data_IF_704913195741
#
_entry.id   IF_704913195741
#
_cell.length_a   1.000
_cell.length_b   1.000
_cell.length_c   1.000
_cell.angle_alpha   90.00
_cell.angle_beta   90.00
_cell.angle_gamma   90.00
#
_symmetry.space_group_name_H-M   'P 1'
#
loop_
_entity.id
_entity.type
_entity.pdbx_description
1 polymer ?
#
# COMPACT_ATOMS: atom_id res chain seq x y z
N UNK A 1 -6.62 -11.16 -25.15
CA UNK A 1 -6.08 -11.04 -23.79
C UNK A 1 -5.93 -9.47 -23.75
N UNK A 2 -6.36 -8.56 -22.78
CA UNK A 2 -6.67 -6.58 -22.87
C UNK A 2 -4.99 -6.75 -22.70
N UNK A 3 -4.72 -5.99 -23.10
CA UNK A 3 -3.34 -5.43 -22.51
C UNK A 3 -3.38 -3.42 -22.49
N UNK A 4 -2.80 -3.05 -21.64
CA UNK A 4 -2.79 -1.54 -21.73
C UNK A 4 -1.62 -1.35 -21.02
N UNK A 5 -1.39 -0.29 -21.08
CA UNK A 5 -0.20 1.03 -20.45
C UNK A 5 -0.61 1.79 -19.32
N UNK A 6 -0.12 1.99 -18.30
CA UNK A 6 -0.04 3.00 -17.46
C UNK A 6 0.69 2.76 -16.28
N UNK A 7 0.46 3.66 -15.40
CA UNK A 7 1.79 3.91 -13.98
C UNK A 7 0.83 3.10 -12.78
N UNK A 8 1.43 2.63 -11.58
CA UNK A 8 1.21 1.36 -10.69
C UNK A 8 0.92 2.76 -9.68
N UNK A 9 -0.52 3.10 -9.20
CA UNK A 9 -0.76 4.30 -8.85
C UNK A 9 -0.54 3.22 -6.86
N UNK A 10 -1.18 2.52 -7.18
CA UNK A 10 -1.17 2.00 -5.79
C UNK A 10 -1.68 0.30 -5.73
N UNK A 11 -0.29 -0.21 -4.26
CA UNK A 11 -0.40 -1.60 -4.01
C UNK A 11 -0.47 -1.94 -3.13
N UNK A 12 -1.72 -2.98 -2.61
CA UNK A 12 -1.85 -3.64 -1.43
C UNK A 12 -2.06 -4.90 -1.26
N UNK A 13 -2.09 -5.79 0.21
CA UNK A 13 -2.27 -7.13 0.09
C UNK A 13 -3.55 -7.14 0.51
N UNK A 14 -4.16 -8.26 0.23
CA UNK A 14 -5.08 -8.69 0.83
C UNK A 14 -5.42 -10.07 1.03
N UNK A 15 -4.43 -11.09 2.11
CA UNK A 15 -4.52 -12.58 2.22
C UNK A 15 -3.30 -13.07 1.65
N UNK A 16 -4.24 -13.53 0.69
CA UNK A 16 -3.29 -14.05 -0.64
C UNK A 16 -3.53 -13.78 -2.19
N UNK A 17 -3.85 -12.37 -1.98
CA UNK A 17 -3.82 -11.41 -3.26
C UNK A 17 -2.94 -10.39 -2.88
N UNK A 18 -2.46 -9.85 -4.06
CA UNK A 18 -1.66 -8.32 -4.04
C UNK A 18 -3.50 -7.43 -4.88
N UNK A 19 -3.39 -6.36 -4.80
CA UNK A 19 -4.26 -5.55 -5.51
C UNK A 19 -3.44 -4.11 -5.80
N UNK A 20 -3.63 -4.30 -7.72
CA UNK A 20 -2.83 -3.26 -8.26
C UNK A 20 -4.02 -2.33 -9.04
N UNK A 21 -3.72 -1.24 -8.41
CA UNK A 21 -4.48 -0.06 -9.34
C UNK A 21 -3.12 0.54 -10.10
N UNK A 22 -3.94 1.07 -11.45
CA UNK A 22 -3.27 1.23 -12.39
C UNK A 22 -3.79 2.45 -13.01
N UNK A 23 -3.19 3.36 -13.31
CA UNK A 23 -3.70 4.62 -13.52
C UNK A 23 -3.24 4.51 -15.51
N UNK A 24 -4.27 4.59 -16.11
CA UNK A 24 -4.23 3.87 -17.44
C UNK A 24 -3.78 5.20 -18.35
N UNK A 25 -2.85 5.24 -19.28
CA UNK A 25 -2.72 6.61 -20.37
C UNK A 25 -4.24 7.66 -20.63
N UNK A 26 -4.98 6.64 -20.90
CA UNK A 26 -6.40 7.62 -21.26
C UNK A 26 -7.05 7.85 -19.97
N UNK A 27 -6.36 8.13 -18.57
CA UNK A 27 -6.88 8.43 -17.31
C UNK A 27 -7.83 7.48 -16.58
N UNK A 28 -8.07 6.56 -16.92
CA UNK A 28 -8.80 5.42 -16.18
C UNK A 28 -7.94 5.52 -14.98
N UNK A 29 -8.72 4.75 -13.47
CA UNK A 29 -8.16 3.95 -12.72
C UNK A 29 -8.85 1.97 -12.85
N UNK A 30 -7.50 1.51 -13.71
CA UNK A 30 -8.23 0.05 -13.27
C UNK A 30 -7.50 -0.71 -11.99
N UNK A 31 -8.26 -2.08 -11.91
CA UNK A 31 -8.23 -2.54 -10.47
C UNK A 31 -8.00 -3.46 -10.89
N UNK A 32 -6.18 -4.08 -10.59
CA UNK A 32 -5.94 -6.00 -11.11
C UNK A 32 -5.52 -6.27 -9.88
N UNK A 33 -5.52 -7.78 -10.09
CA UNK A 33 -5.25 -8.80 -8.84
C UNK A 33 -4.15 -9.62 -9.57
N UNK A 34 -3.31 -9.87 -8.55
CA UNK A 34 -1.96 -11.06 -8.42
C UNK A 34 -2.03 -12.07 -7.66
N UNK A 35 -1.80 -13.19 -7.89
CA UNK A 35 -1.51 -14.63 -6.43
C UNK A 35 -0.13 -13.77 -5.85
N UNK A 36 -0.55 -13.89 -4.64
CA UNK A 36 0.51 -13.51 -3.78
C UNK A 36 0.83 -14.80 -2.47
N UNK A 37 2.00 -15.50 -2.57
CA UNK A 37 2.29 -16.38 -1.58
C UNK A 37 3.89 -15.50 -0.74
N UNK A 38 2.91 -15.34 0.76
CA UNK A 38 3.95 -14.92 1.61
C UNK A 38 5.49 -15.86 2.02
N UNK A 39 5.57 -15.72 2.09
CA UNK A 39 7.65 -16.21 2.54
C UNK A 39 8.58 -15.71 3.29
N UNK A 40 9.25 -16.30 4.17
CA UNK A 40 10.12 -16.21 5.26
C UNK A 40 11.44 -16.93 4.64
N UNK A 41 12.52 -16.75 4.75
CA UNK A 41 13.84 -17.75 5.41
C UNK A 41 14.13 -17.82 6.74
N UNK A 42 14.77 -19.11 7.05
CA UNK A 42 15.10 -19.46 8.39
C UNK A 42 16.68 -20.43 8.18
N UNK A 43 17.55 -20.06 9.03
CA UNK A 43 19.01 -20.79 8.51
C UNK A 43 18.56 -21.95 10.16
N UNK A 44 18.48 -23.36 9.41
CA UNK A 44 18.55 -24.32 10.45
C UNK A 44 19.77 -24.59 11.50
N UNK A 45 19.51 -24.74 12.15
CA UNK A 45 20.71 -25.31 13.16
C UNK A 45 21.63 -26.41 12.63
N UNK A 46 22.58 -26.05 12.75
CA UNK A 46 23.62 -26.99 12.39
C UNK A 46 23.56 -28.78 12.90
N UNK A 47 23.12 -28.79 13.93
CA UNK A 47 22.75 -30.17 14.39
C UNK A 47 21.23 -30.70 13.92
N UNK A 48 20.35 -30.68 13.54
CA UNK A 48 19.34 -30.66 12.85
C UNK A 48 19.17 -31.11 11.01
N UNK A 49 18.90 -32.12 11.26
CA UNK A 49 18.49 -33.15 10.00
C UNK A 49 17.77 -31.95 9.10
N UNK A 50 18.14 -31.56 7.61
CA UNK A 50 17.24 -30.79 6.85
C UNK A 50 16.16 -31.20 6.48
N UNK A 51 16.04 -32.68 5.78
CA UNK A 51 15.47 -33.56 5.41
C UNK A 51 13.99 -33.83 6.33
N UNK A 52 14.60 -33.57 7.57
CA UNK A 52 13.64 -34.35 8.52
C UNK A 52 12.58 -32.70 9.13
N UNK A 53 13.30 -31.73 8.70
CA UNK A 53 13.37 -29.98 9.69
C UNK A 53 11.91 -30.08 8.18
N UNK A 54 12.35 -30.71 6.88
CA UNK A 54 11.34 -30.34 5.86
C UNK A 54 10.22 -30.91 5.75
N UNK A 55 9.78 -31.97 6.07
CA UNK A 55 9.00 -32.48 6.10
C UNK A 55 8.09 -32.06 7.36
N UNK A 56 8.72 -31.71 8.48
CA UNK A 56 8.10 -31.66 9.97
C UNK A 56 7.21 -29.84 9.29
N UNK A 57 8.05 -29.40 8.47
CA UNK A 57 7.44 -27.79 8.26
C UNK A 57 6.29 -28.06 7.00
N UNK A 58 6.40 -28.57 6.59
CA UNK A 58 5.35 -29.38 4.96
C UNK A 58 3.92 -29.93 6.03
N UNK A 59 4.23 -30.55 6.59
CA UNK A 59 3.22 -31.12 7.73
C UNK A 59 2.02 -29.77 8.07
N UNK A 60 2.56 -29.13 8.57
CA UNK A 60 2.16 -27.35 9.08
C UNK A 60 0.84 -26.96 8.06
N UNK A 61 -0.67 -26.61 8.42
CA UNK A 61 -1.78 -26.71 7.93
C UNK A 61 -1.73 -25.41 6.98
N UNK A 62 -0.77 -24.59 6.90
CA UNK A 62 -0.76 -23.08 6.36
C UNK A 62 0.82 -22.90 5.72
N UNK A 63 1.45 -23.83 6.32
CA UNK A 63 2.70 -24.04 4.78
C UNK A 63 2.89 -24.79 3.98
N UNK A 64 3.02 -24.14 2.72
CA UNK A 64 2.33 -24.67 1.39
C UNK A 64 3.45 -25.46 0.38
N UNK A 65 4.44 -24.62 0.82
CA UNK A 65 5.88 -25.10 0.32
C UNK A 65 6.95 -24.68 1.36
N UNK A 66 8.06 -25.75 1.20
CA UNK A 66 9.34 -25.37 1.95
C UNK A 66 10.40 -25.73 0.56
N UNK A 67 11.56 -24.54 0.57
CA UNK A 67 12.54 -24.84 -0.56
C UNK A 67 13.97 -24.78 -0.34
N UNK A 68 14.66 -25.81 0.37
CA UNK A 68 16.03 -25.87 0.85
C UNK A 68 17.03 -24.66 -0.45
N UNK A 69 17.65 -23.65 0.03
CA UNK A 69 18.37 -22.77 -1.23
C UNK A 69 19.98 -22.57 -0.64
N UNK A 70 20.61 -22.09 -1.54
CA UNK A 70 21.85 -21.44 -0.66
C UNK A 70 22.15 -19.67 -1.01
N UNK A 71 22.06 -18.68 0.22
CA UNK A 71 22.03 -17.56 0.01
C UNK A 71 22.99 -16.67 0.99
N UNK A 72 23.53 -15.87 0.96
CA UNK A 72 24.69 -15.17 1.55
C UNK A 72 23.67 -14.55 2.75
N UNK A 73 24.45 -14.65 3.91
CA UNK A 73 23.34 -14.06 5.08
C UNK A 73 24.29 -12.72 5.58
N UNK A 74 24.71 -12.36 4.76
CA UNK A 74 25.81 -10.40 5.04
C UNK A 74 26.41 -10.12 3.82
N UNK A 75 26.55 -9.10 3.48
CA UNK A 75 27.05 -8.37 2.66
C UNK A 75 28.39 -8.68 2.87
N UNK A 76 29.30 -9.14 4.11
CA UNK A 76 30.33 -9.60 4.53
C UNK A 76 30.83 -10.85 4.09
N UNK A 77 30.06 -11.84 2.96
CA UNK A 77 29.67 -13.14 3.78
C UNK A 77 30.72 -13.71 2.42
N UNK A 78 31.59 -14.69 2.49
CA UNK A 78 32.59 -15.05 1.75
C UNK A 78 31.93 -16.16 0.91
N UNK A 79 30.90 -16.97 1.58
CA UNK A 79 30.16 -18.28 1.10
C UNK A 79 29.06 -18.23 1.37
N UNK A 80 27.79 -18.81 0.44
CA UNK A 80 26.43 -18.92 0.48
C UNK A 80 26.20 -19.89 1.59
N UNK A 81 25.27 -19.48 2.55
CA UNK A 81 24.72 -20.59 3.65
C UNK A 81 23.23 -21.59 3.28
N UNK A 82 23.20 -23.11 3.77
CA UNK A 82 22.30 -23.36 3.12
C UNK A 82 20.72 -22.32 4.28
N UNK A 83 19.74 -22.19 3.88
CA UNK A 83 18.86 -21.81 4.45
C UNK A 83 17.44 -22.48 3.85
N UNK A 84 15.79 -22.49 4.80
CA UNK A 84 15.04 -22.95 4.41
C UNK A 84 14.57 -21.82 3.68
N UNK A 85 13.46 -21.80 2.55
CA UNK A 85 12.91 -20.45 2.32
C UNK A 85 11.35 -21.11 2.53
N UNK A 86 10.55 -20.56 3.39
CA UNK A 86 8.97 -20.96 3.80
C UNK A 86 8.43 -20.23 3.70
N UNK A 87 6.85 -20.79 2.45
CA UNK A 87 5.99 -20.27 1.55
C UNK A 87 4.92 -20.68 2.49
N UNK A 88 3.97 -19.39 2.93
CA UNK A 88 2.71 -19.43 3.85
C UNK A 88 1.30 -19.67 2.84
N UNK A 89 0.33 -19.93 2.89
CA UNK A 89 -0.69 -19.83 2.40
C UNK A 89 -1.31 -18.69 2.22
N UNK A 90 -0.87 -17.82 3.21
CA UNK A 90 -1.68 -16.08 3.42
C UNK A 90 -0.99 -15.03 4.31
N UNK A 91 -1.11 -14.21 3.84
CA UNK A 91 -0.33 -12.85 5.14
C UNK A 91 -1.25 -12.93 6.35
N UNK A 92 -2.74 -13.14 6.87
CA UNK A 92 -3.48 -13.41 7.47
C UNK A 92 -2.58 -14.64 8.66
N UNK A 93 -2.08 -15.65 8.06
CA UNK A 93 -1.44 -16.91 8.76
C UNK A 93 0.10 -16.49 9.05
N UNK A 94 0.70 -15.86 8.37
CA UNK A 94 1.92 -15.81 8.43
C UNK A 94 2.69 -15.05 9.84
N UNK A 95 2.51 -14.11 10.45
CA UNK A 95 2.99 -14.38 11.91
C UNK A 95 2.57 -15.20 13.24
N UNK A 96 1.21 -16.27 12.47
CA UNK A 96 0.98 -17.37 13.23
C UNK A 96 2.12 -18.48 13.36
N UNK A 97 2.51 -18.72 11.86
CA UNK A 97 3.34 -19.31 11.22
C UNK A 97 4.29 -19.31 11.89
N UNK A 98 5.05 -18.13 11.50
CA UNK A 98 6.67 -17.40 12.37
C UNK A 98 6.58 -18.09 13.78
N UNK A 99 5.54 -17.80 14.62
CA UNK A 99 6.03 -18.43 15.77
C UNK A 99 5.37 -19.69 16.05
N UNK A 100 4.89 -20.30 15.30
CA UNK A 100 5.00 -21.70 15.48
C UNK A 100 6.30 -22.42 15.16
N UNK A 101 6.91 -22.03 13.85
CA UNK A 101 8.20 -22.56 13.41
C UNK A 101 9.45 -21.89 14.81
N UNK A 102 8.72 -20.87 15.61
CA UNK A 102 9.92 -20.21 15.96
C UNK A 102 10.23 -21.17 17.48
N UNK A 103 8.76 -21.76 17.34
CA UNK A 103 8.82 -22.98 18.81
C UNK A 103 9.26 -23.66 18.28
N UNK A 104 9.50 -24.58 17.59
CA UNK A 104 9.96 -25.78 17.12
C UNK A 104 11.88 -25.63 17.70
N UNK A 105 12.41 -24.40 17.47
CA UNK A 105 13.60 -24.26 17.86
C UNK A 105 14.96 -24.51 17.33
N UNK A 106 14.85 -25.21 15.94
CA UNK A 106 15.45 -25.44 15.12
C UNK A 106 16.48 -24.89 14.52
N UNK A 107 16.24 -23.31 14.02
CA UNK A 107 16.74 -22.51 13.18
C UNK A 107 17.18 -21.41 14.46
N UNK A 108 18.33 -21.12 13.69
CA UNK A 108 19.47 -20.01 14.30
C UNK A 108 19.60 -18.62 13.72
N UNK A 109 18.64 -18.24 12.54
CA UNK A 109 17.88 -16.85 12.58
C UNK A 109 17.24 -17.07 11.21
N UNK A 110 16.38 -16.26 11.72
CA UNK A 110 15.22 -16.15 9.91
C UNK A 110 15.43 -14.68 9.65
N UNK A 111 14.99 -14.46 8.34
CA UNK A 111 15.45 -13.56 7.41
C UNK A 111 14.11 -13.03 6.59
N UNK A 112 13.67 -11.86 6.74
CA UNK A 112 12.82 -11.19 5.76
C UNK A 112 11.17 -11.30 6.62
N UNK A 113 11.50 -11.59 7.81
CA UNK A 113 10.34 -11.21 8.74
C UNK A 113 9.34 -10.36 9.53
N UNK A 114 10.38 -9.15 8.71
CA UNK A 114 10.11 -8.00 9.49
C UNK A 114 9.56 -6.93 7.94
N UNK A 115 9.88 -7.00 7.09
CA UNK A 115 9.73 -6.62 5.82
C UNK A 115 7.92 -6.70 5.38
N UNK A 116 6.97 -5.54 5.10
CA UNK A 116 5.83 -5.43 4.76
C UNK A 116 5.45 -6.66 3.62
N UNK A 117 4.56 -7.03 3.83
CA UNK A 117 4.26 -7.78 2.64
C UNK A 117 3.79 -7.41 1.37
N UNK A 118 3.36 -5.83 1.29
CA UNK A 118 3.65 -5.32 0.12
C UNK A 118 4.92 -4.87 -0.34
N UNK A 119 5.79 -4.71 0.65
CA UNK A 119 7.10 -4.64 0.04
C UNK A 119 7.50 -6.13 -0.55
N UNK A 120 7.77 -6.79 0.07
CA UNK A 120 7.78 -8.23 -0.82
C UNK A 120 7.14 -8.47 -2.10
N UNK A 121 6.07 -8.41 -1.99
CA UNK A 121 5.72 -8.47 -3.52
C UNK A 121 6.54 -7.72 -4.33
N UNK A 122 6.57 -6.32 -4.24
CA UNK A 122 7.30 -5.69 -5.18
C UNK A 122 8.73 -5.96 -5.01
N UNK A 123 9.57 -6.25 -3.86
CA UNK A 123 10.58 -7.18 -4.29
C UNK A 123 10.98 -7.76 -5.21
N UNK A 124 10.03 -8.87 -4.59
CA UNK A 124 10.17 -10.33 -5.82
C UNK A 124 9.66 -10.14 -7.23
N UNK A 125 8.80 -9.30 -7.41
CA UNK A 125 8.45 -8.58 -8.86
C UNK A 125 9.19 -8.01 -9.78
N UNK A 126 10.27 -7.32 -8.77
CA UNK A 126 10.98 -6.39 -9.81
C UNK A 126 9.92 -5.13 -10.30
N UNK A 127 9.09 -4.94 -9.56
CA UNK A 127 8.16 -3.94 -10.17
C UNK A 127 8.07 -2.56 -9.10
N UNK A 128 8.78 -1.55 -9.92
CA UNK A 128 8.51 -0.12 -8.87
C UNK A 128 7.14 0.62 -9.04
N UNK A 129 6.73 0.89 -7.87
CA UNK A 129 5.57 1.74 -8.20
C UNK A 129 5.79 2.89 -9.07
N UNK A 130 4.31 3.70 -9.33
CA UNK A 130 4.00 4.97 -10.09
C UNK A 130 5.15 4.24 -11.45
N UNK A 131 5.64 3.75 -12.20
CA UNK A 131 6.19 3.71 -13.22
C UNK A 131 5.44 3.14 -14.51
N UNK A 132 5.57 3.57 -15.54
CA UNK A 132 4.93 3.35 -16.52
C UNK A 132 5.17 1.54 -16.81
N UNK A 133 3.87 0.59 -17.06
CA UNK A 133 4.05 -0.38 -17.19
C UNK A 133 3.49 -1.04 -18.43
N UNK A 134 3.65 -1.73 -19.33
CA UNK A 134 3.02 -2.70 -20.17
C UNK A 134 2.48 -4.01 -19.18
N UNK A 135 0.84 -3.91 -19.67
CA UNK A 135 0.24 -4.82 -18.44
C UNK A 135 -0.63 -5.75 -19.46
N UNK A 136 -0.39 -7.52 -19.11
CA UNK A 136 -1.72 -8.00 -19.99
C UNK A 136 -2.32 -8.91 -18.54
N UNK A 137 -3.72 -8.64 -18.64
CA UNK A 137 -4.57 -9.24 -17.71
C UNK A 137 -5.35 -10.12 -18.63
N UNK A 138 -6.05 -10.99 -17.71
CA UNK A 138 -7.78 -11.93 -17.94
C UNK A 138 -8.86 -10.64 -18.08
N UNK A 139 -9.63 -12.19 -18.34
CA UNK A 139 -10.97 -11.09 -18.19
C UNK A 139 -11.80 -11.43 -16.93
N UNK A 140 -11.06 -11.62 -15.77
CA UNK A 140 -11.15 -11.26 -14.46
C UNK A 140 -10.21 -10.47 -13.67
N UNK A 141 -9.62 -9.44 -14.78
CA UNK A 141 -8.54 -8.66 -14.17
C UNK A 141 -7.52 -9.12 -13.30
N UNK A 142 -7.16 -10.41 -13.48
CA UNK A 142 -5.76 -10.86 -13.11
C UNK A 142 -4.70 -11.00 -14.38
N UNK A 143 -4.03 -10.43 -13.59
CA UNK A 143 -2.30 -9.86 -13.56
C UNK A 143 -1.59 -11.14 -14.43
N UNK A 144 -1.18 -10.98 -15.54
CA UNK A 144 -0.76 -12.33 -16.25
C UNK A 144 0.37 -12.10 -16.67
N UNK A 145 1.17 -11.09 -17.03
CA UNK A 145 2.49 -10.35 -17.03
C UNK A 145 2.56 -8.78 -17.09
N UNK A 146 3.72 -8.41 -17.00
CA UNK A 146 3.80 -6.77 -17.30
C UNK A 146 5.70 -6.26 -17.59
N UNK A 147 5.44 -5.52 -18.16
CA UNK A 147 6.81 -5.10 -18.75
C UNK A 147 7.16 -3.67 -18.08
N UNK A 148 8.17 -3.25 -17.20
CA UNK A 148 8.71 -2.16 -17.34
C UNK A 148 8.67 -0.87 -18.57
N UNK A 149 8.38 -0.05 -18.70
CA UNK A 149 8.54 0.92 -19.92
C UNK A 149 9.16 2.02 -20.00
N UNK A 150 9.06 2.84 -18.71
CA UNK A 150 10.09 3.51 -18.10
C UNK A 150 11.34 3.25 -18.53
N UNK A 151 12.28 4.20 -19.59
CA UNK A 151 13.49 4.37 -19.98
C UNK A 151 14.45 4.84 -19.06
N UNK A 152 15.37 4.87 -18.67
CA UNK A 152 16.63 5.66 -17.91
C UNK A 152 16.40 7.24 -18.04
N UNK A 153 15.53 7.91 -19.27
CA UNK A 153 15.94 9.07 -20.17
C UNK A 153 14.49 9.49 -19.74
N UNK A 154 13.34 8.92 -19.70
CA UNK A 154 12.25 9.59 -19.19
C UNK A 154 11.94 10.29 -17.90
N UNK A 155 12.19 11.78 -18.16
CA UNK A 155 11.58 12.95 -17.22
C UNK A 155 10.35 13.38 -16.89
N UNK A 156 9.43 12.68 -17.45
CA UNK A 156 8.27 13.29 -17.34
C UNK A 156 7.33 12.59 -15.88
N UNK A 157 6.94 13.34 -15.26
CA UNK A 157 6.23 12.32 -14.09
C UNK A 157 4.65 11.78 -14.54
N UNK A 158 4.68 10.96 -14.09
CA UNK A 158 3.23 10.18 -14.15
C UNK A 158 2.19 11.26 -14.08
N UNK A 159 0.90 11.60 -14.60
CA UNK A 159 -0.25 12.84 -14.80
C UNK A 159 -0.91 12.11 -13.83
N UNK A 160 -0.86 11.96 -12.38
CA UNK A 160 -1.51 11.64 -11.29
C UNK A 160 -2.24 13.11 -10.93
N UNK A 161 -3.38 12.96 -10.79
CA UNK A 161 -4.20 13.94 -9.77
C UNK A 161 -4.22 14.14 -8.60
N UNK A 162 -4.59 15.32 -8.18
CA UNK A 162 -4.44 15.94 -6.83
C UNK A 162 -5.53 16.71 -6.60
N UNK A 163 -6.44 16.35 -5.57
CA UNK A 163 -7.16 17.08 -4.44
C UNK A 163 -6.99 17.78 -3.36
N UNK A 164 -6.74 18.99 -3.10
CA UNK A 164 -6.25 19.79 -1.89
C UNK A 164 -7.17 20.41 -1.25
N UNK A 165 -7.79 19.61 0.21
CA UNK A 165 -8.49 20.26 0.63
C UNK A 165 -8.37 20.34 2.46
N UNK A 166 -8.84 20.91 3.05
CA UNK A 166 -9.47 21.87 4.26
C UNK A 166 -10.46 21.30 5.23
N UNK A 167 -10.42 20.84 6.17
CA UNK A 167 -11.40 20.67 6.95
C UNK A 167 -11.86 22.10 8.34
N UNK A 168 -12.89 22.83 8.38
CA UNK A 168 -13.95 23.77 9.51
C UNK A 168 -14.66 22.73 10.51
N UNK A 169 -14.03 22.69 11.55
CA UNK A 169 -14.88 21.73 12.41
C UNK A 169 -15.05 22.68 14.05
N UNK A 170 -16.67 22.11 14.29
CA UNK A 170 -16.80 22.98 15.39
C UNK A 170 -16.10 23.07 16.85
N UNK A 171 -15.54 24.01 17.33
CA UNK A 171 -14.79 24.44 18.62
C UNK A 171 -13.36 24.49 18.24
N UNK A 172 -12.60 25.11 19.63
CA UNK A 172 -11.29 26.06 18.78
C UNK A 172 -10.62 25.43 18.82
N UNK A 173 -10.46 23.39 19.14
CA UNK A 173 -9.40 22.47 19.14
C UNK A 173 -9.59 21.53 18.39
N UNK A 174 -8.70 20.98 16.87
CA UNK A 174 -8.56 19.77 16.29
C UNK A 174 -8.69 18.33 17.21
N UNK A 175 -8.29 18.64 18.59
CA UNK A 175 -7.96 17.78 19.44
C UNK A 175 -9.80 16.92 20.07
N UNK A 176 -10.48 17.35 19.45
CA UNK A 176 -11.57 16.41 19.83
C UNK A 176 -12.13 15.90 18.66
N UNK A 177 -11.66 14.61 18.17
CA UNK A 177 -12.24 13.53 17.50
C UNK A 177 -14.04 13.39 17.40
N UNK A 178 -14.32 14.04 17.90
CA UNK A 178 -15.78 14.47 18.23
C UNK A 178 -16.67 15.40 17.48
N UNK A 179 -15.99 16.82 17.06
CA UNK A 179 -16.02 17.66 16.72
C UNK A 179 -17.48 17.71 15.67
N UNK A 180 -18.16 18.15 14.98
CA UNK A 180 -18.71 18.36 14.06
C UNK A 180 -18.20 18.90 12.96
N UNK A 181 -17.85 18.63 11.89
CA UNK A 181 -17.56 19.09 10.50
C UNK A 181 -18.45 20.00 10.32
N UNK A 182 -18.06 21.89 10.46
CA UNK A 182 -18.94 22.60 9.83
C UNK A 182 -19.07 23.34 8.04
N UNK A 183 -17.42 22.65 7.80
CA UNK A 183 -17.24 23.16 6.32
C UNK A 183 -15.99 22.26 5.97
N UNK A 184 -16.24 21.97 4.21
CA UNK A 184 -14.88 21.45 3.60
C UNK A 184 -15.11 22.64 2.58
N UNK A 185 -13.37 22.97 2.36
CA UNK A 185 -13.32 23.37 1.33
C UNK A 185 -12.00 22.78 0.60
N UNK A 186 -11.71 22.75 -0.77
CA UNK A 186 -11.78 22.72 -1.63
C UNK A 186 -10.63 23.62 -2.55
N UNK A 187 -9.62 23.44 -2.66
CA UNK A 187 -8.21 24.50 -2.81
C UNK A 187 -7.37 23.43 -4.26
N UNK A 188 -7.57 24.49 -5.40
CA UNK A 188 -6.26 24.51 -6.36
C UNK A 188 -4.97 24.21 -6.21
N UNK A 189 -4.33 24.47 -6.96
CA UNK A 189 -2.59 24.06 -6.24
C UNK A 189 -1.96 25.61 -5.70
N UNK A 190 -2.74 26.56 -6.93
CA UNK A 190 -2.10 28.10 -5.76
C UNK A 190 -3.17 28.24 -4.57
N UNK A 191 -3.37 27.08 -3.96
CA UNK A 191 -3.96 27.22 -2.81
C UNK A 191 -5.07 28.31 -2.71
N UNK A 192 -5.90 27.91 -3.80
CA UNK A 192 -7.20 29.00 -3.95
C UNK A 192 -7.93 28.20 -3.75
N UNK A 193 -9.78 28.91 -3.12
CA UNK A 193 -10.45 28.09 -2.76
C UNK A 193 -11.44 27.99 -4.27
N UNK A 194 -11.48 27.00 -4.56
CA UNK A 194 -12.41 26.46 -5.96
C UNK A 194 -13.77 26.16 -5.76
N UNK A 195 -13.49 25.24 -4.38
CA UNK A 195 -15.02 24.66 -3.97
C UNK A 195 -15.12 24.63 -2.69
N UNK A 196 -16.68 24.92 -1.75
CA UNK A 196 -16.95 25.07 -0.58
C UNK A 196 -18.71 24.31 -0.32
N UNK A 197 -18.34 23.80 0.58
CA UNK A 197 -19.43 22.61 1.27
C UNK A 197 -19.77 22.97 2.64
N UNK A 198 -20.61 23.70 2.87
CA UNK A 198 -21.02 24.42 4.26
C UNK A 198 -23.10 23.87 4.22
N UNK A 199 -23.08 24.23 5.89
CA UNK A 199 -24.49 23.46 6.02
C UNK A 199 -24.55 22.34 6.96
N UNK A 200 -25.80 21.51 7.20
CA UNK A 200 -25.62 20.24 7.96
C UNK A 200 -24.78 19.48 7.86
N UNK A 201 -24.11 19.52 8.62
CA UNK A 201 -22.83 17.83 9.04
C UNK A 201 -23.02 17.08 7.92
N UNK A 202 -24.34 16.32 7.88
CA UNK A 202 -24.24 15.16 6.66
C UNK A 202 -24.30 15.70 5.53
N UNK A 203 -25.05 16.67 5.11
CA UNK A 203 -25.06 17.29 3.89
C UNK A 203 -23.87 17.43 3.39
N UNK A 204 -22.78 18.36 4.31
CA UNK A 204 -21.27 18.77 3.99
C UNK A 204 -20.70 16.98 3.80
N UNK A 205 -20.49 16.23 4.56
CA UNK A 205 -19.60 15.30 4.15
C UNK A 205 -20.14 14.27 3.40
N UNK A 206 -21.79 14.47 2.71
CA UNK A 206 -22.02 13.75 1.54
C UNK A 206 -21.68 14.40 0.16
N UNK A 207 -21.77 15.53 0.00
CA UNK A 207 -21.70 16.60 -0.74
C UNK A 207 -19.63 16.35 -1.11
N UNK A 208 -19.13 16.13 -0.70
CA UNK A 208 -17.83 16.23 -0.24
C UNK A 208 -17.38 14.47 -0.75
N UNK A 209 -17.74 13.51 -0.24
CA UNK A 209 -17.77 12.14 -0.94
C UNK A 209 -18.26 12.26 -1.94
N UNK A 210 -19.63 12.70 -2.97
CA UNK A 210 -20.12 13.17 -4.13
C UNK A 210 -18.79 13.68 -5.17
N UNK A 211 -18.11 14.78 -4.57
CA UNK A 211 -17.56 15.80 -5.15
C UNK A 211 -16.30 15.10 -5.43
N UNK A 212 -15.55 13.90 -4.90
CA UNK A 212 -14.57 13.09 -4.77
C UNK A 212 -14.77 12.34 -6.47
N UNK A 213 -16.23 11.49 -5.76
CA UNK A 213 -16.40 10.18 -6.95
C UNK A 213 -16.18 10.94 -8.34
N UNK A 214 -16.82 12.13 -8.23
CA UNK A 214 -17.06 12.88 -9.70
C UNK A 214 -15.62 13.02 -9.62
N UNK A 215 -15.14 13.94 -9.41
CA UNK A 215 -13.71 14.13 -9.67
C UNK A 215 -12.53 13.59 -10.26
N UNK A 216 -12.85 12.44 -9.15
CA UNK A 216 -11.73 10.96 -9.34
C UNK A 216 -10.24 11.66 -9.00
N UNK A 217 -10.03 12.42 -7.75
CA UNK A 217 -8.28 12.80 -7.83
C UNK A 217 -8.05 10.78 -7.65
N UNK A 218 -6.36 10.96 -7.83
CA UNK A 218 -5.40 9.69 -7.35
C UNK A 218 -4.86 10.21 -6.34
N UNK A 219 -4.35 11.87 -5.67
CA UNK A 219 -4.68 11.76 -4.52
C UNK A 219 -5.19 13.34 -3.39
N UNK A 220 -5.67 12.64 -2.64
CA UNK A 220 -6.22 13.15 -1.45
C UNK A 220 -5.46 14.19 -0.74
N UNK A 221 -5.19 15.12 -0.26
CA UNK A 221 -4.08 16.05 0.05
C UNK A 221 -5.20 17.13 1.73
N UNK A 222 -4.31 17.43 2.34
CA UNK A 222 -4.74 18.23 3.29
C UNK A 222 -3.41 17.78 4.31
N UNK A 223 -3.79 19.38 5.04
CA UNK A 223 -2.91 19.08 6.79
C UNK A 223 -3.06 18.18 7.64
N UNK A 224 -2.36 17.86 7.84
CA UNK A 224 -2.51 16.12 8.60
C UNK A 224 -3.30 15.21 8.34
N UNK A 225 -3.21 14.44 6.64
CA UNK A 225 -4.37 14.38 5.82
C UNK A 225 -4.93 13.22 6.83
N UNK A 226 -4.07 11.92 7.50
CA UNK A 226 -4.75 10.95 8.01
C UNK A 226 -5.89 11.56 8.96
N UNK A 227 -5.54 12.33 9.98
CA UNK A 227 -6.28 12.88 10.76
C UNK A 227 -7.83 13.13 10.74
N UNK A 228 -7.48 14.09 9.44
CA UNK A 228 -8.51 14.65 8.31
C UNK A 228 -9.62 13.45 8.06
N UNK A 229 -8.92 12.82 7.38
CA UNK A 229 -9.81 11.66 6.45
C UNK A 229 -10.75 11.12 7.66
N UNK A 230 -9.62 10.92 8.54
CA UNK A 230 -10.10 9.53 10.36
C UNK A 230 -11.51 10.02 10.76
N UNK A 231 -11.29 11.69 10.28
CA UNK A 231 -12.47 12.77 11.18
C UNK A 231 -13.35 12.46 10.31
N UNK A 232 -13.21 13.02 9.10
CA UNK A 232 -14.28 12.79 8.47
C UNK A 232 -15.63 11.31 7.82
N UNK A 233 -14.84 10.28 7.87
CA UNK A 233 -15.21 8.89 7.89
C UNK A 233 -15.29 8.28 9.35
N UNK A 234 -15.08 9.17 10.55
CA UNK A 234 -15.82 8.86 11.75
C UNK A 234 -17.38 9.43 11.99
N UNK A 235 -17.17 11.09 11.27
CA UNK A 235 -18.22 11.93 11.69
C UNK A 235 -19.35 11.28 11.12
N UNK A 236 -19.13 11.10 9.59
CA UNK A 236 -19.84 10.02 8.88
C UNK A 236 -20.26 9.03 9.02
N UNK A 237 -20.42 7.79 9.79
CA UNK A 237 -20.67 6.78 10.41
C UNK A 237 -21.42 7.63 11.58
N UNK A 238 -21.34 8.39 12.24
CA UNK A 238 -22.01 8.75 13.42
C UNK A 238 -23.46 9.73 12.76
N UNK A 239 -23.28 10.61 12.04
CA UNK A 239 -24.10 10.82 11.04
C UNK A 239 -25.18 9.38 9.97
N UNK A 240 -24.93 8.29 10.34
CA UNK A 240 -25.54 6.99 9.82
C UNK A 240 -24.65 6.94 8.22
N UNK A 241 -23.85 7.95 7.70
CA UNK A 241 -23.74 8.24 6.56
C UNK A 241 -22.62 6.56 6.16
N UNK A 242 -22.68 6.15 5.13
CA UNK A 242 -21.73 5.35 4.75
C UNK A 242 -21.13 6.02 3.11
N UNK A 243 -20.18 6.85 3.54
CA UNK A 243 -19.26 7.64 2.55
C UNK A 243 -18.27 7.17 1.85
N UNK A 244 -18.22 6.82 0.42
CA UNK A 244 -17.45 6.35 -0.33
C UNK A 244 -15.85 7.85 -0.75
N UNK A 245 -15.16 6.75 0.08
CA UNK A 245 -13.33 7.81 -0.25
C UNK A 245 -12.41 7.43 -1.52
N UNK A 246 -12.57 5.45 -1.08
CA UNK A 246 -11.81 5.26 -2.19
C UNK A 246 -12.53 5.10 -3.22
N UNK A 247 -11.64 4.24 -4.14
CA UNK A 247 -12.20 3.68 -5.53
C UNK A 247 -12.81 2.49 -5.16
N UNK A 248 -12.31 1.57 -4.05
CA UNK A 248 -13.23 0.23 -3.61
C UNK A 248 -14.59 0.23 -3.11
N UNK A 249 -15.31 -0.09 -3.40
CA UNK A 249 -16.23 -0.11 -2.20
C UNK A 249 -16.30 -1.03 -1.00
N UNK A 250 -16.54 0.22 0.15
CA UNK A 250 -16.06 -0.15 1.61
C UNK A 250 -17.07 0.04 2.48
N UNK A 251 -17.68 -0.51 3.50
CA UNK A 251 -18.68 -0.25 4.31
C UNK A 251 -18.10 0.00 5.18
N UNK A 252 -18.02 1.16 5.66
CA UNK A 252 -17.39 2.25 7.35
C UNK A 252 -17.64 1.59 8.12
N UNK A 253 -19.18 1.25 8.03
CA UNK A 253 -19.61 1.08 9.64
C UNK A 253 -18.71 -0.66 10.05
N UNK A 254 -18.55 -1.37 8.68
CA UNK A 254 -18.19 -2.92 9.18
C UNK A 254 -16.42 -2.49 9.62
N UNK A 255 -15.92 -1.85 8.87
CA UNK A 255 -14.31 -1.37 9.50
C UNK A 255 -13.85 -1.37 10.48
N UNK A 256 -12.91 -2.33 11.27
CA UNK A 256 -12.38 -2.17 12.47
C UNK A 256 -11.55 -0.91 12.36
N UNK A 257 -10.76 -1.01 11.00
CA UNK A 257 -10.02 0.46 10.86
C UNK A 257 -10.41 1.14 9.66
N UNK A 258 -10.07 2.47 9.96
CA UNK A 258 -10.49 3.45 8.76
C UNK A 258 -9.98 3.22 7.48
N UNK A 259 -8.73 3.74 7.85
CA UNK A 259 -7.59 4.20 7.19
C UNK A 259 -6.71 2.87 7.23
N UNK A 260 -6.02 2.15 5.91
CA UNK A 260 -6.08 2.17 4.57
C UNK A 260 -7.21 2.19 4.01
N UNK A 261 -8.25 1.06 4.59
CA UNK A 261 -9.04 0.19 3.88
C UNK A 261 -10.34 0.96 3.27
N UNK A 262 -10.54 2.21 3.89
CA UNK A 262 -11.29 3.06 3.69
C UNK A 262 -11.29 4.02 2.06
N UNK A 263 -9.98 4.03 1.77
CA UNK A 263 -9.17 4.65 0.62
C UNK A 263 -8.62 3.81 -0.40
N UNK A 264 -9.01 2.79 -0.28
CA UNK A 264 -8.32 1.99 -1.14
C UNK A 264 -8.43 2.66 -2.97
N UNK A 265 -7.22 2.14 -3.71
CA UNK A 265 -6.91 2.67 -4.79
C UNK A 265 -7.08 4.10 -5.20
N UNK A 266 -7.45 5.01 -4.24
CA UNK A 266 -6.62 5.71 -4.26
C UNK A 266 -5.74 6.33 -2.98
N UNK A 267 -4.45 7.21 -3.23
CA UNK A 267 -3.35 7.09 -2.29
C UNK A 267 -3.77 8.95 -1.67
N UNK A 268 -2.82 8.92 -0.48
CA UNK A 268 -3.57 10.23 0.02
C UNK A 268 -1.77 10.89 0.71
N UNK A 269 -1.99 12.44 0.86
CA UNK A 269 -0.07 12.76 1.37
C UNK A 269 -0.70 14.06 2.24
N UNK A 270 0.29 14.37 2.86
CA UNK A 270 0.11 15.71 3.86
C UNK A 270 0.37 16.59 2.95
N UNK A 271 -0.10 17.86 3.44
CA UNK A 271 0.08 18.88 2.59
C UNK A 271 1.81 19.40 2.44
N UNK A 272 2.37 19.68 3.71
CA UNK A 272 3.80 19.78 3.91
C UNK A 272 4.30 18.92 2.82
N UNK A 273 4.03 17.50 2.94
CA UNK A 273 4.89 16.42 1.95
C UNK A 273 4.32 17.39 -0.08
N UNK A 274 3.16 17.91 -0.60
CA UNK A 274 3.27 18.28 -1.63
C UNK A 274 3.85 19.45 -1.85
N UNK A 275 4.16 20.45 -0.79
CA UNK A 275 4.54 21.77 -0.57
C UNK A 275 6.13 21.61 -0.79
N UNK A 276 6.40 20.50 0.09
CA UNK A 276 8.14 20.29 0.12
C UNK A 276 8.30 19.65 -1.17
N UNK A 277 8.66 18.32 -1.40
CA UNK A 277 8.89 17.64 -2.86
C UNK A 277 8.02 17.68 -4.18
N UNK A 278 6.58 18.04 -3.81
CA UNK A 278 5.84 17.76 -5.25
C UNK A 278 5.17 16.83 -5.45
N UNK A 279 4.49 16.43 -6.38
CA UNK A 279 3.83 15.15 -6.68
C UNK A 279 4.97 14.39 -7.38
N UNK A 280 5.83 15.14 -7.85
CA UNK A 280 6.84 14.08 -8.76
C UNK A 280 7.95 13.86 -7.88
N UNK A 281 8.34 14.78 -6.55
CA UNK A 281 9.61 14.03 -5.66
C UNK A 281 8.77 12.89 -4.93
N UNK A 282 7.71 12.43 -4.47
CA UNK A 282 6.71 12.00 -3.93
C UNK A 282 6.69 10.49 -4.92
N UNK A 283 7.14 10.57 -5.78
CA UNK A 283 6.61 9.49 -7.23
C UNK A 283 7.96 9.09 -7.33
N UNK A 284 8.82 9.99 -7.57
CA UNK A 284 10.44 9.49 -7.47
C UNK A 284 10.53 8.70 -6.39
N UNK A 285 10.73 9.37 -5.22
CA UNK A 285 10.51 8.62 -3.57
C UNK A 285 9.89 7.11 -3.54
N UNK A 286 8.82 7.23 -4.52
CA UNK A 286 8.07 6.35 -4.20
C UNK A 286 8.12 5.24 -5.10
N UNK A 287 9.01 5.19 -6.17
CA UNK A 287 9.96 4.22 -7.30
C UNK A 287 10.92 4.12 -6.76
N UNK A 288 12.11 4.51 -5.82
CA UNK A 288 13.29 4.31 -5.61
C UNK A 288 13.20 3.99 -3.92
N UNK A 289 12.17 3.44 -3.26
CA UNK A 289 11.83 2.80 -1.97
C UNK A 289 11.19 1.54 -2.48
N UNK A 290 10.70 0.93 -3.69
CA UNK A 290 9.88 0.46 -4.14
C UNK A 290 8.87 0.29 -2.74
N UNK A 291 7.84 1.33 -2.45
CA UNK A 291 6.54 1.67 -1.55
C UNK A 291 5.71 2.04 -2.60
N UNK A 292 4.50 1.81 -1.83
CA UNK A 292 3.15 2.67 -2.72
C UNK A 292 3.54 3.51 -2.42
N UNK A 293 2.65 5.14 -2.88
CA UNK A 293 3.25 6.61 -2.55
C UNK A 293 2.49 6.60 -1.51
N UNK A 294 1.51 6.03 -0.92
CA UNK A 294 1.43 6.82 0.75
C UNK A 294 2.07 6.06 1.68
N UNK A 295 3.09 5.00 1.18
CA UNK A 295 3.96 4.91 2.29
C UNK A 295 4.82 5.90 2.43
N UNK A 296 5.20 5.59 1.16
CA UNK A 296 6.58 6.61 0.95
C UNK A 296 6.58 7.79 1.07
N UNK A 297 5.36 8.53 1.49
CA UNK A 297 4.98 10.16 1.87
C UNK A 297 5.29 9.96 3.43
N UNK A 298 4.97 9.29 3.61
CA UNK A 298 4.91 8.94 5.49
C UNK A 298 6.30 8.76 6.07
N UNK A 299 7.43 7.86 5.10
CA UNK A 299 8.23 7.07 5.74
C UNK A 299 9.61 7.86 6.30
N UNK A 300 10.08 8.20 7.37
CA UNK A 300 11.42 9.01 7.70
C UNK A 300 12.48 8.95 6.44
N UNK A 301 13.78 9.16 6.63
CA UNK A 301 14.58 8.79 5.22
C UNK A 301 15.14 7.70 5.77
N UNK A 302 15.17 7.55 7.07
CA UNK A 302 15.61 6.20 7.36
C UNK A 302 15.30 4.81 6.95
N UNK A 303 14.09 4.89 7.09
CA UNK A 303 13.15 3.76 6.32
C UNK A 303 13.12 3.73 5.68
N UNK A 304 13.17 4.70 4.68
CA UNK A 304 13.04 4.47 3.18
C UNK A 304 14.45 3.90 2.61
N UNK A 305 15.72 4.82 3.05
CA UNK A 305 16.93 4.07 2.96
C UNK A 305 17.17 2.35 3.35
N UNK A 306 16.49 1.96 4.07
CA UNK A 306 16.31 0.57 4.88
C UNK A 306 15.53 -0.14 3.77
N UNK A 307 14.48 0.52 3.26
CA UNK A 307 13.96 -0.63 2.34
C UNK A 307 14.34 -0.55 0.97
N UNK A 308 15.58 0.56 0.41
CA UNK A 308 16.47 0.12 -0.47
C UNK A 308 17.20 -0.58 -0.01
N UNK A 309 17.73 -0.84 0.88
CA UNK A 309 18.99 -1.97 0.97
C UNK A 309 18.17 -2.78 1.12
N UNK A 310 16.95 -3.58 1.53
CA UNK A 310 16.42 -4.31 1.91
C UNK A 310 16.26 -5.38 0.47
N UNK A 311 15.76 -4.63 -0.36
CA UNK A 311 16.01 -4.88 -1.98
C UNK A 311 17.45 -5.29 -2.46
#
# INVERSE_FOLDING_TARGET
MPHIEGWILDVYVEDDRTVLWVKTADGRALRLTDRYTPSFYMKPRDDIMVEWLIKVLEEHPHIVEVREEFKYLSLNANCRSRVLHVFVDSARNFRAVLNDVRGLGAAEAYFNIDLLHVQRYLFEKDLPPTCMASIAYDDECRLRSFSILDDSSEIEPPPFTTMIFDISIEGRSRKTRSSPVTMITVYDLDLRPIEAFDGPEASVLQSFAEYIEDADPDFLVASNVEEALTHILMRARRCGLNIQLGREKANVHKLRRLLPYALKGRAYMDLDVLLSIGLEGLVERSRWTLAPPRLAAKWPAGKIIDSRQCY
#
